data_IF_132048503805
#
_entry.id   IF_132048503805
#
_cell.length_a   1.000
_cell.length_b   1.000
_cell.length_c   1.000
_cell.angle_alpha   90.00
_cell.angle_beta   90.00
_cell.angle_gamma   90.00
#
_symmetry.space_group_name_H-M   'P 1'
#
loop_
_entity.id
_entity.type
_entity.pdbx_description
1 polymer ?
#
# COMPACT_ATOMS: atom_id res chain seq x y z
N UNK A 1 -1.61 0.27 8.45
CA UNK A 1 -0.84 -0.92 7.71
C UNK A 1 -1.56 -1.34 6.61
N UNK A 2 -1.82 -1.38 5.60
CA UNK A 2 -2.55 -2.31 4.74
C UNK A 2 -1.41 -3.18 4.08
N UNK A 3 -2.10 -4.55 3.45
CA UNK A 3 -1.34 -5.42 2.86
C UNK A 3 -1.70 -5.24 0.94
N UNK A 4 -0.86 -5.03 0.47
CA UNK A 4 -0.87 -5.29 -0.98
C UNK A 4 -0.50 -6.83 -1.16
N UNK A 5 -1.77 -7.52 -1.91
CA UNK A 5 -1.18 -9.03 -2.68
C UNK A 5 -1.69 -8.75 -4.19
N UNK A 6 -0.66 -9.20 -5.20
CA UNK A 6 -1.13 -9.60 -6.25
C UNK A 6 -0.20 -10.82 -7.23
N UNK A 7 -0.80 -11.26 -7.62
CA UNK A 7 -0.37 -12.34 -8.92
C UNK A 7 -0.01 -12.00 -10.12
N UNK A 8 1.32 -12.03 -10.37
CA UNK A 8 2.00 -12.03 -11.64
C UNK A 8 1.21 -12.92 -12.46
N UNK A 9 0.81 -12.46 -14.11
CA UNK A 9 0.04 -13.14 -14.66
C UNK A 9 0.88 -14.10 -15.31
N UNK A 10 2.19 -15.13 -14.96
CA UNK A 10 2.66 -16.19 -15.11
C UNK A 10 2.67 -17.22 -14.36
N UNK A 11 1.28 -17.08 -12.98
CA UNK A 11 0.33 -17.87 -12.70
C UNK A 11 0.93 -18.97 -11.78
N UNK A 12 2.53 -18.86 -10.87
CA UNK A 12 2.63 -19.37 -9.83
C UNK A 12 3.68 -18.57 -8.96
N UNK A 13 3.18 -17.16 -8.92
CA UNK A 13 3.40 -16.26 -7.66
C UNK A 13 2.99 -15.52 -6.98
N UNK A 14 2.48 -15.05 -6.13
CA UNK A 14 2.40 -14.05 -5.48
C UNK A 14 3.21 -12.89 -4.75
N UNK A 15 3.08 -11.67 -5.26
CA UNK A 15 4.06 -10.84 -4.82
C UNK A 15 3.21 -9.97 -3.09
N UNK A 16 3.76 -10.21 -1.80
CA UNK A 16 2.87 -9.62 -0.79
C UNK A 16 3.45 -8.80 -0.52
N UNK A 17 2.98 -7.40 -0.11
CA UNK A 17 3.74 -5.82 0.27
C UNK A 17 3.18 -5.29 1.62
N UNK A 18 3.13 -5.04 2.62
CA UNK A 18 2.76 -4.54 3.80
C UNK A 18 3.52 -2.78 3.05
N UNK A 19 2.17 -1.34 3.30
CA UNK A 19 2.15 -0.70 3.13
C UNK A 19 1.75 -0.01 4.54
N UNK A 20 2.58 1.49 4.44
CA UNK A 20 2.95 2.62 5.20
C UNK A 20 2.36 3.68 3.84
N UNK A 21 0.90 4.72 4.88
CA UNK A 21 1.13 5.38 4.22
C UNK A 21 0.58 7.12 4.99
N UNK A 22 0.60 7.94 4.48
CA UNK A 22 0.60 8.97 5.72
C UNK A 22 -0.39 9.91 4.65
N UNK A 23 -1.15 10.01 5.65
CA UNK A 23 -3.19 10.47 4.91
C UNK A 23 -2.92 11.80 5.22
N UNK A 24 -2.05 12.65 5.78
CA UNK A 24 -1.88 14.24 5.92
C UNK A 24 -1.60 14.61 4.83
N UNK A 25 -0.15 13.76 4.22
CA UNK A 25 0.65 13.91 2.78
C UNK A 25 0.01 13.37 1.46
N UNK A 26 -0.84 12.42 1.96
CA UNK A 26 -1.41 11.75 0.90
C UNK A 26 0.01 10.63 0.21
N UNK A 27 0.68 10.12 0.93
CA UNK A 27 1.54 9.11 0.24
C UNK A 27 1.61 8.32 0.65
N UNK A 28 2.36 7.03 0.27
CA UNK A 28 2.78 5.67 0.49
C UNK A 28 4.05 4.85 -0.07
N UNK A 29 4.71 4.30 1.12
CA UNK A 29 5.43 3.33 0.78
C UNK A 29 4.99 1.73 1.04
N UNK A 30 6.11 0.84 0.41
CA UNK A 30 6.47 -0.38 0.52
C UNK A 30 7.15 -0.24 1.81
N UNK A 31 6.62 -0.68 3.03
CA UNK A 31 7.12 -1.49 4.11
C UNK A 31 9.14 -2.48 3.77
N UNK A 32 8.18 -3.58 2.77
CA UNK A 32 8.97 -5.01 2.91
C UNK A 32 8.14 -5.06 1.59
N UNK A 33 8.69 -6.27 0.02
CA UNK A 33 8.09 -6.83 -0.49
C UNK A 33 8.51 -8.36 -0.33
N UNK A 34 7.43 -9.18 -0.66
CA UNK A 34 7.48 -10.59 -0.44
C UNK A 34 6.99 -11.60 -1.91
N UNK A 35 7.98 -12.20 -2.42
CA UNK A 35 7.52 -12.54 -3.51
C UNK A 35 7.20 -14.23 -3.14
N UNK A 36 6.53 -15.45 -3.05
CA UNK A 36 6.13 -16.65 -2.66
C UNK A 36 5.97 -17.03 -3.91
N UNK A 37 6.49 -18.40 -4.15
CA UNK A 37 5.84 -19.48 -4.89
C UNK A 37 4.80 -19.93 -4.29
N UNK A 38 3.68 -19.98 -5.68
CA UNK A 38 2.24 -20.77 -4.72
C UNK A 38 2.32 -22.40 -5.18
N UNK A 39 3.01 -22.66 -5.74
CA UNK A 39 3.44 -24.39 -5.83
C UNK A 39 4.10 -25.09 -4.69
N UNK A 40 5.27 -24.29 -4.60
CA UNK A 40 6.16 -24.97 -3.11
C UNK A 40 5.45 -24.53 -1.78
N UNK A 41 4.83 -23.34 -2.07
CA UNK A 41 4.73 -22.17 -0.58
C UNK A 41 6.32 -21.43 -0.09
N UNK A 42 7.06 -21.76 -1.14
CA UNK A 42 8.06 -21.32 -0.44
C UNK A 42 8.58 -19.69 -0.57
N UNK A 43 9.18 -18.87 -0.49
CA UNK A 43 9.38 -17.69 -0.56
C UNK A 43 10.65 -18.02 -1.29
N UNK A 44 10.64 -17.39 -2.42
CA UNK A 44 11.35 -16.90 -3.90
C UNK A 44 12.11 -15.94 -3.66
N UNK A 45 11.48 -14.65 -2.98
CA UNK A 45 12.56 -13.39 -2.72
C UNK A 45 11.79 -12.46 -1.92
N UNK A 46 12.60 -11.68 -0.89
CA UNK A 46 11.92 -10.51 -0.27
C UNK A 46 13.46 -9.30 -0.26
N UNK A 47 12.32 -8.16 -0.32
CA UNK A 47 12.99 -6.60 0.36
C UNK A 47 12.51 -6.50 1.49
N UNK A 48 13.67 -6.34 2.60
CA UNK A 48 13.69 -5.88 3.90
C UNK A 48 13.49 -4.17 4.15
N UNK A 49 13.70 -3.56 2.53
CA UNK A 49 14.38 -2.13 2.84
C UNK A 49 12.92 -1.52 2.67
N UNK A 50 12.20 -0.26 2.91
CA UNK A 50 11.52 0.53 2.71
C UNK A 50 11.40 1.41 1.37
N UNK A 51 10.49 0.94 0.99
CA UNK A 51 10.68 1.47 -0.53
C UNK A 51 10.50 3.26 -0.32
N UNK A 52 11.37 4.28 -1.31
CA UNK A 52 10.68 5.51 -1.20
C UNK A 52 9.43 5.71 -1.14
N UNK A 53 9.26 6.70 -0.15
CA UNK A 53 7.28 7.38 -0.44
C UNK A 53 7.41 7.82 -1.54
N UNK A 54 6.10 7.85 -2.14
CA UNK A 54 5.50 8.10 -3.38
C UNK A 54 4.08 8.64 -3.63
N UNK A 55 4.04 9.56 -3.88
CA UNK A 55 2.58 10.13 -3.95
C UNK A 55 1.31 9.03 -4.66
N UNK A 56 -0.05 9.01 -3.82
CA UNK A 56 -0.96 8.23 -4.15
C UNK A 56 -1.49 8.67 -5.48
N UNK A 57 -1.81 8.01 -6.33
CA UNK A 57 -2.31 8.36 -7.49
C UNK A 57 -3.41 8.51 -7.51
N UNK A 58 -4.16 9.35 -8.30
CA UNK A 58 -5.43 9.76 -8.09
C UNK A 58 -5.93 8.54 -9.08
N UNK A 59 -7.53 7.72 -8.48
CA UNK A 59 -7.95 6.96 -9.55
C UNK A 59 -7.28 5.10 -8.70
N UNK A 60 -6.48 5.11 -8.25
CA UNK A 60 -5.79 4.34 -7.92
C UNK A 60 -6.65 3.07 -6.57
N UNK A 61 -6.38 2.19 -6.61
CA UNK A 61 -7.07 1.61 -5.02
C UNK A 61 -6.60 1.82 -4.22
N UNK A 62 -5.67 2.33 -4.04
CA UNK A 62 -4.81 2.74 -2.77
C UNK A 62 -5.31 4.41 -2.23
N UNK A 63 -5.69 5.17 -3.29
CA UNK A 63 -6.65 6.09 -3.16
C UNK A 63 -8.23 6.11 -2.27
N UNK A 64 -8.60 4.71 -3.07
CA UNK A 64 -9.89 4.49 -2.53
C UNK A 64 -10.19 4.11 -1.10
N UNK A 65 -8.66 3.34 -0.73
CA UNK A 65 -8.28 2.26 0.78
C UNK A 65 -8.35 3.39 1.89
N UNK A 66 -7.79 4.79 1.32
CA UNK A 66 -7.18 5.80 2.18
C UNK A 66 -8.37 6.83 2.38
N UNK A 67 -9.07 7.50 1.60
CA UNK A 67 -10.22 8.01 1.24
C UNK A 67 -11.47 7.13 2.56
N UNK A 68 -11.50 5.91 2.19
CA UNK A 68 -12.44 5.25 3.18
C UNK A 68 -11.50 5.08 4.53
N UNK A 69 -10.64 4.66 4.84
CA UNK A 69 -9.99 4.90 5.98
C UNK A 69 -10.11 6.62 6.96
N UNK A 70 -9.84 7.45 6.08
CA UNK A 70 -9.75 8.61 6.46
C UNK A 70 -11.49 9.14 6.56
N UNK A 71 -12.23 8.75 6.30
CA UNK A 71 -13.51 9.18 6.20
C UNK A 71 -13.87 8.24 7.30
N UNK A 72 -13.87 7.44 7.35
CA UNK A 72 -14.81 6.31 8.68
C UNK A 72 -13.85 5.93 9.93
N UNK A 73 -12.27 5.83 9.72
CA UNK A 73 -11.63 5.71 11.08
C UNK A 73 -11.73 6.89 12.20
N UNK A 74 -11.79 6.57 13.38
CA UNK A 74 -11.75 7.91 14.32
C UNK A 74 -10.81 8.34 15.04
N UNK A 75 -9.43 7.49 14.51
CA UNK A 75 -8.53 8.10 14.99
C UNK A 75 -7.85 9.34 13.61
N UNK A 76 -8.50 9.40 12.41
CA UNK A 76 -7.86 10.41 11.18
C UNK A 76 -9.10 11.56 11.59
N UNK A 77 -9.84 11.74 12.41
CA UNK A 77 -10.93 12.68 12.50
C UNK A 77 -10.27 14.25 12.81
N UNK A 78 -8.95 14.39 13.54
CA UNK A 78 -8.26 15.37 13.87
C UNK A 78 -7.28 15.58 13.26
N UNK A 79 -7.36 14.80 11.74
CA UNK A 79 -6.21 14.92 10.53
C UNK A 79 -7.19 16.13 9.83
N UNK A 80 -5.90 17.29 9.30
CA UNK A 80 -6.55 18.07 8.29
C UNK A 80 -6.47 17.91 6.91
N UNK A 81 -8.01 17.66 6.45
CA UNK A 81 -8.16 17.19 4.83
C UNK A 81 -7.62 18.13 4.27
N UNK A 82 -6.53 17.33 2.94
CA UNK A 82 -5.66 17.97 2.12
C UNK A 82 -6.29 19.60 1.51
N UNK A 83 -5.71 20.55 1.87
CA UNK A 83 -6.17 21.63 1.11
C UNK A 83 -5.67 21.83 -0.16
N UNK A 84 -6.70 21.55 -0.98
CA UNK A 84 -6.55 21.33 -2.35
C UNK A 84 -6.13 22.99 -2.90
N UNK A 85 -4.87 23.52 -2.70
CA UNK A 85 -4.20 24.71 -3.44
C UNK A 85 -5.02 24.37 -5.05
N UNK A 86 -5.49 24.86 -5.48
CA UNK A 86 -6.22 25.48 -6.50
C UNK A 86 -4.87 25.82 -7.43
#
# INVERSE_FOLDING_TARGET
MFWFAGTDYNDNTIGMAPAAVNVSTREFRYEEFYIYDLTTKEKINATTKPSKWAPIGKGSPIELIVDYIFEHHPKTKDLKPRSDKQ
#
